data_IF_112221844791
#
_entry.id   IF_112221844791
#
_cell.length_a   1.000
_cell.length_b   1.000
_cell.length_c   1.000
_cell.angle_alpha   90.00
_cell.angle_beta   90.00
_cell.angle_gamma   90.00
#
_symmetry.space_group_name_H-M   'P 1'
#
loop_
_entity.id
_entity.type
_entity.pdbx_description
1 polymer ?
#
# COMPACT_ATOMS: atom_id res chain seq x y z
N UNK A 1 -11.65 11.06 -8.88
CA UNK A 1 -10.66 12.12 -9.00
C UNK A 1 -10.26 12.56 -9.94
N UNK A 2 -10.75 13.96 -10.53
CA UNK A 2 -10.57 13.93 -12.11
C UNK A 2 -8.86 14.29 -12.44
N UNK A 3 -8.78 13.04 -13.51
CA UNK A 3 -7.59 13.11 -14.29
C UNK A 3 -7.57 14.87 -14.55
N UNK A 4 -6.49 15.35 -14.65
CA UNK A 4 -5.92 16.52 -15.27
C UNK A 4 -5.43 16.09 -16.86
N UNK A 5 -6.49 16.74 -18.07
CA UNK A 5 -6.31 16.19 -19.02
C UNK A 5 -4.31 16.73 -20.04
N UNK A 6 -4.11 17.35 -19.34
CA UNK A 6 -2.42 18.04 -19.72
C UNK A 6 -1.72 17.41 -18.38
N UNK A 7 -1.17 16.17 -18.36
CA UNK A 7 -0.01 15.51 -17.55
C UNK A 7 1.24 15.58 -18.50
N UNK A 8 2.68 16.27 -17.58
CA UNK A 8 3.21 16.43 -18.64
C UNK A 8 4.20 15.09 -19.17
N UNK A 9 4.54 14.63 -20.29
CA UNK A 9 4.49 13.39 -20.85
C UNK A 9 5.39 12.74 -20.00
N UNK A 10 6.69 13.05 -19.05
CA UNK A 10 7.60 12.78 -18.32
C UNK A 10 6.89 12.05 -16.90
N UNK A 11 5.69 12.58 -16.21
CA UNK A 11 5.02 12.41 -15.12
C UNK A 11 4.22 10.87 -15.28
N UNK A 12 3.45 10.98 -16.62
CA UNK A 12 2.64 10.01 -16.91
C UNK A 12 3.59 9.06 -17.21
N UNK A 13 4.67 8.91 -17.56
CA UNK A 13 5.79 8.46 -17.95
C UNK A 13 5.99 6.89 -16.57
N UNK A 14 6.25 8.04 -15.28
CA UNK A 14 6.44 7.66 -14.61
C UNK A 14 5.25 6.58 -13.32
N UNK A 15 3.86 7.31 -13.52
CA UNK A 15 2.85 7.19 -13.37
C UNK A 15 2.09 5.32 -13.94
N UNK A 16 2.84 5.49 -15.30
CA UNK A 16 2.80 3.81 -15.66
C UNK A 16 3.65 3.24 -15.75
N UNK A 17 4.89 3.72 -15.35
CA UNK A 17 5.94 2.67 -14.54
C UNK A 17 5.61 2.34 -13.16
N UNK A 18 5.06 2.90 -12.64
CA UNK A 18 4.67 2.55 -11.32
C UNK A 18 3.48 1.35 -11.02
N UNK A 19 2.66 2.04 -11.69
CA UNK A 19 1.59 0.84 -12.10
C UNK A 19 1.92 -0.67 -12.83
N UNK A 20 2.69 -0.25 -13.61
CA UNK A 20 3.51 -2.02 -13.99
C UNK A 20 4.21 -2.86 -13.14
N UNK A 21 4.74 -1.66 -12.26
CA UNK A 21 5.64 -2.53 -10.90
C UNK A 21 4.90 -2.30 -9.75
N UNK A 22 3.40 -2.50 -9.70
CA UNK A 22 2.92 -2.44 -8.61
C UNK A 22 3.60 -1.86 -7.05
N UNK A 23 3.88 -0.67 -7.46
CA UNK A 23 4.95 0.08 -6.59
C UNK A 23 4.45 1.73 -5.98
N UNK A 24 4.34 2.06 -4.49
CA UNK A 24 4.12 3.58 -4.74
C UNK A 24 5.11 4.13 -5.70
N UNK A 25 4.89 5.79 -6.10
CA UNK A 25 5.67 6.83 -6.31
C UNK A 25 7.14 6.76 -5.74
N UNK A 26 6.63 7.17 -4.35
CA UNK A 26 7.79 7.28 -3.15
C UNK A 26 8.95 6.19 -3.73
N UNK A 27 8.01 4.92 -3.66
CA UNK A 27 9.06 3.64 -3.31
C UNK A 27 9.92 3.66 -4.88
N UNK A 28 9.17 3.83 -6.35
CA UNK A 28 9.46 3.95 -7.38
C UNK A 28 10.68 5.40 -6.93
N UNK A 29 11.05 6.37 -6.44
CA UNK A 29 11.76 7.47 -6.68
C UNK A 29 13.11 6.99 -5.77
N UNK A 30 13.17 6.31 -4.80
CA UNK A 30 13.68 5.40 -3.37
C UNK A 30 14.27 4.08 -4.82
N UNK A 31 13.73 3.36 -5.55
CA UNK A 31 14.15 2.11 -6.37
C UNK A 31 15.05 3.10 -7.55
N UNK A 32 14.40 3.73 -8.61
CA UNK A 32 15.36 4.54 -9.36
C UNK A 32 16.69 5.06 -8.66
N UNK A 33 16.78 5.60 -7.29
CA UNK A 33 17.62 6.53 -7.13
C UNK A 33 18.90 5.74 -6.52
N UNK A 34 18.17 4.23 -6.06
CA UNK A 34 19.49 3.02 -5.72
C UNK A 34 19.63 2.56 -6.95
N UNK A 35 19.22 2.21 -7.94
CA UNK A 35 19.86 2.09 -8.91
C UNK A 35 20.95 2.81 -10.00
N UNK A 36 20.56 4.04 -9.90
CA UNK A 36 21.67 5.24 -10.43
C UNK A 36 22.89 5.00 -9.61
N UNK A 37 22.78 5.69 -8.28
CA UNK A 37 23.44 6.20 -7.28
C UNK A 37 24.35 5.06 -6.79
N UNK A 38 24.10 3.99 -6.94
CA UNK A 38 24.64 2.44 -6.20
C UNK A 38 24.26 2.16 -4.96
N UNK A 39 23.19 2.99 -4.40
CA UNK A 39 22.94 3.02 -2.66
C UNK A 39 21.55 3.82 -2.42
N UNK A 40 20.87 3.21 -1.45
CA UNK A 40 19.59 4.02 -0.80
C UNK A 40 19.73 4.82 -0.52
N UNK A 41 18.93 6.20 -0.76
CA UNK A 41 18.65 7.71 -0.72
C UNK A 41 18.28 7.59 0.80
N UNK A 42 19.26 8.59 1.74
CA UNK A 42 18.60 9.19 2.64
C UNK A 42 17.63 9.54 2.50
N UNK A 43 16.57 10.03 3.59
CA UNK A 43 14.96 10.12 3.45
C UNK A 43 15.25 12.03 3.45
N UNK A 44 16.00 12.68 4.10
CA UNK A 44 16.03 14.01 4.05
C UNK A 44 16.12 14.54 2.80
N UNK A 45 16.97 13.42 1.99
CA UNK A 45 17.55 14.29 0.32
C UNK A 45 16.64 13.63 -0.23
N UNK A 46 15.80 12.45 -0.50
CA UNK A 46 14.79 11.94 -1.24
C UNK A 46 13.70 12.95 -1.02
N UNK A 47 13.39 13.30 0.14
CA UNK A 47 11.88 14.42 0.31
C UNK A 47 12.09 15.71 -0.44
N UNK A 48 13.04 16.39 -0.77
CA UNK A 48 12.75 17.14 -1.65
C UNK A 48 12.48 17.52 -2.97
N UNK A 49 13.38 16.50 -3.50
CA UNK A 49 13.13 15.84 -4.88
C UNK A 49 11.86 15.83 -4.92
N UNK A 50 11.67 14.54 -4.22
CA UNK A 50 9.64 13.87 -4.35
C UNK A 50 8.70 15.07 -4.46
N UNK A 51 9.01 16.63 -3.21
CA UNK A 51 8.37 17.53 -3.25
C UNK A 51 7.84 18.39 -4.31
N UNK A 52 9.47 18.46 -4.96
CA UNK A 52 9.46 18.75 -6.35
C UNK A 52 8.82 18.15 -7.66
N UNK A 53 8.64 17.34 -7.86
CA UNK A 53 7.39 16.01 -9.06
C UNK A 53 6.86 16.56 -8.40
N UNK A 54 5.85 16.11 -7.38
CA UNK A 54 4.62 16.06 -6.61
C UNK A 54 3.88 17.63 -6.93
N UNK A 55 4.53 18.60 -6.65
CA UNK A 55 4.60 20.32 -7.09
C UNK A 55 4.35 20.85 -8.18
N UNK A 56 5.69 20.68 -8.83
CA UNK A 56 5.83 21.13 -9.85
C UNK A 56 6.15 20.32 -11.29
N UNK A 57 5.74 19.19 -11.19
CA UNK A 57 5.98 18.08 -12.16
C UNK A 57 7.26 17.97 -12.94
N UNK A 58 8.47 18.52 -11.81
CA UNK A 58 9.74 18.40 -12.42
C UNK A 58 10.72 16.81 -11.96
N UNK A 59 10.53 15.78 -12.96
CA UNK A 59 10.83 14.49 -12.88
C UNK A 59 12.42 14.82 -13.14
N UNK A 60 13.49 13.84 -11.87
CA UNK A 60 14.82 13.84 -12.53
C UNK A 60 15.05 12.69 -13.31
N UNK A 61 15.97 13.34 -13.87
CA UNK A 61 16.63 12.54 -15.07
C UNK A 61 16.85 11.05 -14.92
N UNK A 62 17.41 10.25 -13.42
CA UNK A 62 17.74 9.19 -13.23
C UNK A 62 16.15 8.37 -13.02
N UNK A 63 14.80 9.34 -12.84
CA UNK A 63 13.48 8.07 -12.42
C UNK A 63 13.37 8.50 -14.15
N UNK A 64 13.19 9.30 -14.80
CA UNK A 64 12.88 9.55 -15.86
C UNK A 64 13.59 8.19 -16.94
N UNK A 65 14.83 8.12 -16.66
CA UNK A 65 15.32 6.53 -17.31
C UNK A 65 14.64 5.83 -16.89
N UNK A 66 14.83 5.21 -15.36
CA UNK A 66 14.31 4.53 -15.03
C UNK A 66 12.55 3.94 -15.66
N UNK A 67 11.81 5.15 -15.85
CA UNK A 67 10.54 4.62 -15.97
C UNK A 67 10.77 4.06 -17.53
N UNK A 68 11.75 4.79 -18.64
CA UNK A 68 11.63 4.37 -19.94
C UNK A 68 11.98 2.49 -19.87
N UNK A 69 12.88 2.82 -19.08
CA UNK A 69 13.40 1.21 -19.18
C UNK A 69 12.57 0.16 -18.65
N UNK A 70 11.65 0.85 -17.01
CA UNK A 70 10.61 -0.90 -16.90
C UNK A 70 9.61 -0.61 -18.33
N UNK A 71 9.00 0.39 -19.05
CA UNK A 71 8.02 0.47 -20.28
C UNK A 71 8.80 -0.43 -21.62
N UNK A 72 10.26 -0.28 -21.68
CA UNK A 72 10.60 -0.77 -22.41
C UNK A 72 10.55 -2.56 -22.06
N UNK A 73 10.79 -3.10 -21.17
CA UNK A 73 10.80 -3.98 -20.55
C UNK A 73 9.65 -4.81 -20.62
N UNK A 74 8.96 -4.13 -20.22
CA UNK A 74 7.21 -4.51 -20.28
C UNK A 74 6.59 -4.74 -21.74
N UNK A 75 7.26 -3.73 -22.26
CA UNK A 75 6.41 -3.90 -23.71
C UNK A 75 7.52 -5.43 -24.50
N UNK A 76 8.41 -5.66 -24.01
CA UNK A 76 9.30 -6.70 -24.22
C UNK A 76 8.89 -8.29 -23.36
N UNK A 77 7.68 -8.17 -22.79
CA UNK A 77 7.21 -9.23 -21.81
C UNK A 77 8.37 -9.82 -21.13
N UNK A 78 9.27 -9.25 -20.69
CA UNK A 78 10.35 -9.32 -19.95
C UNK A 78 10.46 -8.68 -19.19
N UNK A 79 9.38 -8.42 -18.21
CA UNK A 79 9.56 -7.05 -17.14
C UNK A 79 9.45 -8.08 -15.85
N UNK A 80 11.00 -8.33 -14.90
CA UNK A 80 11.03 -9.10 -13.64
C UNK A 80 11.23 -7.95 -12.76
N UNK A 81 9.89 -8.00 -11.83
CA UNK A 81 10.12 -6.81 -10.96
C UNK A 81 11.08 -7.64 -9.39
N UNK A 82 11.54 -8.85 -9.47
CA UNK A 82 12.63 -9.14 -8.37
C UNK A 82 14.01 -8.64 -8.93
N UNK A 83 14.30 -8.69 -10.00
CA UNK A 83 15.47 -8.04 -10.99
C UNK A 83 16.01 -6.66 -10.66
N UNK A 84 15.02 -5.94 -10.89
CA UNK A 84 14.50 -4.55 -10.99
C UNK A 84 14.86 -4.03 -9.33
N UNK A 85 14.62 -4.96 -8.09
CA UNK A 85 15.08 -4.97 -6.97
C UNK A 85 13.40 -4.33 -5.99
N UNK A 86 12.40 -4.21 -6.30
CA UNK A 86 11.10 -4.10 -5.72
C UNK A 86 11.26 -5.10 -4.54
N UNK A 87 11.99 -6.52 -4.29
CA UNK A 87 11.55 -7.16 -3.17
C UNK A 87 12.41 -6.01 -2.19
N UNK A 88 13.42 -4.97 -2.28
CA UNK A 88 14.17 -4.37 -1.17
C UNK A 88 13.63 -3.50 -0.90
N UNK A 89 12.06 -3.03 -0.97
CA UNK A 89 11.42 -1.85 -0.75
C UNK A 89 10.78 -2.30 0.49
N UNK A 90 10.83 -1.34 1.63
CA UNK A 90 10.02 -1.76 3.03
C UNK A 90 8.52 -1.54 2.97
N UNK A 91 7.85 -2.20 2.30
CA UNK A 91 6.48 -2.40 2.35
C UNK A 91 6.00 -3.42 1.40
N UNK A 92 7.01 -4.48 0.80
CA UNK A 92 6.43 -5.40 -0.09
C UNK A 92 5.22 -6.05 0.02
N UNK A 93 4.52 -6.94 -0.79
CA UNK A 93 3.30 -8.32 -0.65
C UNK A 93 3.17 -8.48 0.58
N UNK A 94 4.84 -8.85 1.11
CA UNK A 94 4.79 -9.71 2.49
C UNK A 94 3.92 -8.99 3.61
N UNK A 95 4.14 -7.71 3.95
CA UNK A 95 3.37 -6.80 4.94
C UNK A 95 1.78 -7.00 4.29
N UNK A 96 1.49 -6.64 3.49
CA UNK A 96 -0.02 -6.71 3.03
C UNK A 96 -0.88 -8.26 3.06
N UNK A 97 -0.09 -8.95 3.02
CA UNK A 97 -0.34 -10.34 4.02
C UNK A 97 -0.20 -10.62 5.18
N UNK A 98 0.75 -9.98 5.82
CA UNK A 98 0.98 -10.28 7.72
C UNK A 98 -0.62 -9.35 7.63
N UNK A 99 -0.77 -8.05 7.63
CA UNK A 99 -2.00 -6.88 7.82
C UNK A 99 -3.13 -7.62 7.68
N UNK A 100 -3.31 -8.25 6.52
CA UNK A 100 -4.75 -8.97 6.14
C UNK A 100 -4.82 -10.30 7.07
N UNK A 101 -3.54 -10.94 7.60
CA UNK A 101 -3.73 -11.76 8.61
C UNK A 101 -4.37 -11.26 10.18
N UNK A 102 -3.83 -10.66 10.64
CA UNK A 102 -4.22 -9.79 11.71
C UNK A 102 -5.42 -8.55 11.43
N UNK A 103 -5.70 -8.42 10.48
CA UNK A 103 -6.90 -7.54 9.89
C UNK A 103 -8.31 -8.68 10.35
N UNK A 104 -7.81 -9.89 9.59
CA UNK A 104 -9.10 -10.56 9.78
C UNK A 104 -9.34 -11.27 11.44
N UNK A 105 -7.98 -11.47 12.07
CA UNK A 105 -7.97 -11.86 13.61
C UNK A 105 -8.36 -11.06 13.92
N UNK A 106 -8.49 -10.00 14.05
CA UNK A 106 -8.65 -8.52 14.78
C UNK A 106 -10.75 -8.76 14.46
N UNK A 107 -11.46 -8.67 13.44
CA UNK A 107 -12.24 -8.79 12.68
C UNK A 107 -12.81 -9.91 13.70
N UNK A 108 -12.67 -10.82 13.41
CA UNK A 108 -13.24 -12.20 13.94
C UNK A 108 -13.44 -12.34 15.42
N UNK A 109 -12.11 -11.43 16.22
CA UNK A 109 -12.13 -11.29 17.72
C UNK A 109 -13.18 -10.12 17.54
N UNK A 110 -13.37 -9.48 17.54
CA UNK A 110 -14.44 -8.16 17.58
C UNK A 110 -15.88 -9.03 17.46
N UNK A 111 -15.94 -9.61 16.31
CA UNK A 111 -17.34 -10.12 16.39
C UNK A 111 -17.97 -10.70 16.97
N UNK A 112 -16.87 -12.07 17.37
CA UNK A 112 -16.95 -13.17 18.51
C UNK A 112 -17.24 -11.94 20.09
N UNK A 113 -16.57 -10.93 20.41
CA UNK A 113 -17.19 -10.53 21.30
C UNK A 113 -18.37 -10.27 21.11
N UNK A 114 -19.10 -9.46 20.08
CA UNK A 114 -20.10 -8.76 20.10
C UNK A 114 -21.53 -9.87 20.29
N UNK A 115 -21.32 -10.91 19.55
CA UNK A 115 -22.23 -11.93 19.35
C UNK A 115 -21.74 -12.69 21.02
N UNK A 116 -21.03 -12.97 21.94
CA UNK A 116 -21.11 -13.12 22.94
C UNK A 116 -21.74 -12.44 24.28
N UNK A 117 -21.79 -11.05 23.92
CA UNK A 117 -22.46 -9.93 24.32
C UNK A 117 -24.02 -10.28 24.43
N UNK A 118 -24.42 -10.62 23.45
CA UNK A 118 -25.78 -10.70 22.54
C UNK A 118 -26.26 -11.81 23.38
N UNK A 119 -25.16 -13.07 23.22
CA UNK A 119 -26.25 -14.22 23.70
C UNK A 119 -26.17 -13.73 25.57
N UNK A 120 -25.11 -13.42 26.04
CA UNK A 120 -24.90 -13.27 27.42
C UNK A 120 -26.64 -12.39 28.26
N UNK A 121 -26.80 -11.34 27.13
CA UNK A 121 -28.09 -10.88 27.19
C UNK A 121 -29.35 -11.58 27.34
N UNK A 122 -29.46 -12.18 26.57
CA UNK A 122 -30.43 -13.14 26.34
C UNK A 122 -30.73 -14.20 27.83
N UNK A 123 -29.37 -14.88 27.77
CA UNK A 123 -29.04 -16.03 28.95
C UNK A 123 -30.13 -15.15 30.27
N UNK A 124 -29.39 -13.66 30.51
CA UNK A 124 -29.79 -13.10 31.94
C UNK A 124 -31.15 -12.87 31.38
N UNK A 125 -31.63 -12.45 30.54
CA UNK A 125 -33.20 -12.18 30.39
C UNK A 125 -34.06 -13.40 30.68
N UNK A 126 -33.77 -14.92 30.33
CA UNK A 126 -33.96 -16.08 30.85
C UNK A 126 -34.03 -16.33 32.14
N UNK A 127 -33.41 -15.87 32.71
CA UNK A 127 -32.68 -15.82 34.22
C UNK A 127 -33.81 -15.25 35.18
N UNK A 128 -34.35 -14.38 34.84
CA UNK A 128 -35.18 -12.94 35.29
C UNK A 128 -36.21 -13.50 35.37
N UNK A 129 -36.80 -14.95 34.66
CA UNK A 129 -38.20 -15.17 34.58
C UNK A 129 -38.48 -15.86 35.87
N UNK A 130 -37.59 -16.37 36.51
CA UNK A 130 -37.70 -17.46 37.79
C UNK A 130 -37.05 -17.10 38.78
N UNK A 131 -36.44 -16.21 39.67
CA UNK A 131 -35.61 -16.36 40.48
C UNK A 131 -36.19 -15.18 41.68
N UNK A 132 -37.32 -14.84 41.22
CA UNK A 132 -38.07 -14.57 42.69
C UNK A 132 -39.39 -14.90 42.87
N UNK A 133 -39.74 -15.94 44.00
CA UNK A 133 -41.43 -16.25 44.19
C UNK A 133 -42.27 -14.98 44.60
N UNK A 134 -44.06 -14.82 44.72
CA UNK A 134 -44.32 -15.97 43.79
C UNK A 134 -44.15 -15.21 42.45
N UNK A 135 -44.78 -16.36 41.21
CA UNK A 135 -45.32 -16.14 39.84
C UNK A 135 -46.45 -16.84 40.21
N UNK A 136 -47.47 -16.07 39.85
CA UNK A 136 -48.87 -15.54 39.62
C UNK A 136 -48.93 -16.09 38.61
#
# INVERSE_FOLDING_TARGET
>A
MAFDENLAPDVESVLNATALLDVTEWDFFNLAYDRWHGGPADEGAMEPVFAAYMFKDVVPVWARHFARLVERLSRRGVLDREALGVDRLPGSRRMVTRGMRYGVLIVTLITALIVFAQFMAQIIKLGERCVFPPCY
#
